data_IF_385669056226
#
_entry.id   IF_385669056226
#
_cell.length_a   1.000
_cell.length_b   1.000
_cell.length_c   1.000
_cell.angle_alpha   90.00
_cell.angle_beta   90.00
_cell.angle_gamma   90.00
#
_symmetry.space_group_name_H-M   'P 1'
#
loop_
_entity.id
_entity.type
_entity.pdbx_description
1 polymer ?
#
# COMPACT_ATOMS: atom_id res chain seq x y z
N UNK A 1 -6.19 16.32 -20.34
CA UNK A 1 -6.51 15.32 -18.68
C UNK A 1 -6.00 13.98 -18.77
N UNK A 2 -6.13 13.27 -19.95
CA UNK A 2 -5.81 11.79 -20.20
C UNK A 2 -4.28 11.62 -19.69
N UNK A 3 -3.16 12.05 -20.42
CA UNK A 3 -1.49 11.94 -19.53
C UNK A 3 -1.54 12.46 -18.21
N UNK A 4 -2.10 13.76 -17.81
CA UNK A 4 -1.67 14.39 -16.40
C UNK A 4 -2.16 13.16 -15.10
N UNK A 5 -3.15 11.97 -15.11
CA UNK A 5 -3.34 11.36 -14.32
C UNK A 5 -2.83 9.99 -14.25
N UNK A 6 -2.24 9.73 -15.76
CA UNK A 6 -1.29 8.30 -16.15
C UNK A 6 -0.17 7.99 -14.94
N UNK A 7 0.53 9.32 -15.01
CA UNK A 7 1.89 8.72 -13.85
C UNK A 7 1.34 8.57 -12.84
N UNK A 8 0.61 9.14 -12.31
CA UNK A 8 0.31 8.83 -10.31
C UNK A 8 -0.86 7.71 -10.65
N UNK A 9 -1.13 7.09 -11.26
CA UNK A 9 -1.95 6.10 -11.52
C UNK A 9 -1.21 5.18 -12.29
N UNK A 10 -0.30 5.20 -12.58
CA UNK A 10 0.90 3.68 -12.57
C UNK A 10 1.53 3.57 -11.64
N UNK A 11 1.86 4.50 -10.76
CA UNK A 11 2.87 4.69 -9.43
C UNK A 11 1.81 4.17 -8.47
N UNK A 12 0.30 4.39 -8.48
CA UNK A 12 -0.46 3.79 -7.36
C UNK A 12 -0.66 2.39 -7.72
N UNK A 13 -0.63 2.11 -8.96
CA UNK A 13 -1.21 0.49 -9.43
C UNK A 13 0.26 -0.46 -9.40
N UNK A 14 1.19 0.08 -9.20
CA UNK A 14 2.93 -0.51 -8.97
C UNK A 14 2.54 -0.74 -7.99
N UNK A 15 2.17 -0.02 -6.77
CA UNK A 15 2.23 -0.01 -5.18
C UNK A 15 1.39 -0.96 -4.74
N UNK A 16 0.02 -1.12 -5.28
CA UNK A 16 -1.29 -1.99 -4.98
C UNK A 16 -0.23 -3.44 -5.96
N UNK A 17 0.18 -3.52 -6.53
CA UNK A 17 0.92 -4.74 -6.73
C UNK A 17 1.92 -5.51 -5.90
N UNK A 18 2.86 -4.46 -5.41
CA UNK A 18 3.57 -4.90 -4.79
C UNK A 18 3.32 -5.30 -3.32
N UNK A 19 2.10 -4.46 -2.95
CA UNK A 19 1.33 -4.59 -1.48
C UNK A 19 0.68 -5.69 -1.16
N UNK A 20 0.02 -6.11 -2.61
CA UNK A 20 -0.57 -7.45 -3.00
C UNK A 20 0.32 -8.28 -2.84
N UNK A 21 1.15 -8.83 -3.61
CA UNK A 21 2.48 -9.59 -3.11
C UNK A 21 2.69 -9.83 -1.86
N UNK A 22 3.51 -8.50 -1.27
CA UNK A 22 3.27 -8.82 0.07
C UNK A 22 2.50 -9.97 1.16
N UNK A 23 0.96 -9.17 0.66
CA UNK A 23 0.20 -10.00 1.23
C UNK A 23 -0.09 -10.98 1.42
N UNK A 24 0.07 -11.79 -0.07
CA UNK A 24 -0.04 -13.42 -0.38
C UNK A 24 0.97 -14.04 0.58
N UNK A 25 2.39 -13.14 0.51
CA UNK A 25 3.03 -14.19 1.40
C UNK A 25 3.42 -14.51 2.43
N UNK A 26 2.85 -13.19 2.98
CA UNK A 26 1.84 -13.38 4.66
C UNK A 26 1.05 -14.25 4.42
N UNK A 27 0.14 -14.33 4.24
CA UNK A 27 -0.94 -15.35 3.90
C UNK A 27 -0.80 -17.03 3.54
N UNK A 28 0.37 -16.67 2.88
CA UNK A 28 1.23 -18.36 2.27
C UNK A 28 1.48 -18.53 3.66
N UNK A 29 2.78 -17.65 4.39
CA UNK A 29 3.10 -18.23 5.29
C UNK A 29 2.60 -18.65 6.58
N UNK A 30 1.09 -18.07 6.86
CA UNK A 30 0.66 -18.06 7.77
C UNK A 30 0.04 -19.45 7.66
N UNK A 31 -0.25 -19.63 6.21
CA UNK A 31 -1.11 -21.30 6.19
C UNK A 31 -0.46 -22.33 5.83
N UNK A 32 0.56 -21.96 5.52
CA UNK A 32 2.00 -23.28 5.12
C UNK A 32 2.47 -23.05 6.22
N UNK A 33 2.60 -22.41 7.53
CA UNK A 33 3.42 -22.99 8.65
C UNK A 33 3.30 -23.49 9.64
N UNK A 34 2.29 -25.03 9.06
CA UNK A 34 2.60 -26.28 9.91
C UNK A 34 3.27 -27.23 8.19
N UNK A 35 3.38 -26.92 7.31
CA UNK A 35 4.21 -27.91 6.31
C UNK A 35 5.52 -28.25 6.73
N UNK A 36 6.14 -29.12 6.22
CA UNK A 36 7.20 -29.81 6.78
C UNK A 36 8.77 -28.47 6.00
N UNK A 37 8.38 -27.79 5.70
CA UNK A 37 9.27 -27.00 4.50
C UNK A 37 9.33 -26.46 5.67
N UNK A 38 8.72 -25.11 6.11
CA UNK A 38 8.30 -24.34 7.56
C UNK A 38 9.04 -25.10 8.51
N UNK A 39 8.10 -25.96 8.82
CA UNK A 39 9.21 -26.78 10.66
C UNK A 39 10.01 -27.30 10.22
N UNK A 40 11.09 -27.95 9.05
CA UNK A 40 12.36 -28.29 8.98
C UNK A 40 13.23 -26.68 9.06
N UNK A 41 12.94 -25.52 8.50
CA UNK A 41 13.22 -24.09 8.81
C UNK A 41 13.55 -23.87 10.52
N UNK A 42 12.23 -23.88 10.98
CA UNK A 42 11.51 -23.59 12.68
C UNK A 42 12.82 -24.50 13.34
N UNK A 43 13.12 -25.90 13.20
CA UNK A 43 13.58 -26.92 13.79
C UNK A 43 15.30 -26.66 13.70
N UNK A 44 15.75 -25.93 12.56
CA UNK A 44 17.04 -25.52 12.38
C UNK A 44 17.33 -24.34 13.02
N UNK A 45 16.58 -23.46 14.13
CA UNK A 45 16.42 -22.78 14.78
C UNK A 45 16.52 -23.04 15.93
N UNK A 46 15.12 -23.22 16.64
CA UNK A 46 14.71 -23.95 18.02
C UNK A 46 14.72 -25.10 17.76
N UNK A 47 14.62 -25.64 19.08
CA UNK A 47 14.67 -27.02 19.58
C UNK A 47 12.38 -27.21 19.82
N UNK A 48 12.02 -26.05 20.10
CA UNK A 48 10.69 -26.12 20.33
C UNK A 48 9.61 -25.78 19.11
N UNK A 49 9.67 -26.10 18.20
CA UNK A 49 9.17 -25.84 16.74
C UNK A 49 7.42 -25.56 17.05
N UNK A 50 6.75 -26.29 17.72
CA UNK A 50 5.84 -25.80 18.18
C UNK A 50 5.15 -24.68 18.61
N UNK A 51 6.06 -24.07 19.71
CA UNK A 51 5.48 -23.07 20.43
C UNK A 51 6.36 -22.20 19.40
N UNK A 52 7.15 -21.96 18.28
CA UNK A 52 7.61 -21.32 17.36
C UNK A 52 6.90 -21.21 16.22
N UNK A 53 6.52 -21.98 16.09
CA UNK A 53 4.88 -22.03 15.03
C UNK A 53 4.05 -21.40 15.74
N UNK A 54 3.83 -21.37 16.23
CA UNK A 54 2.70 -20.76 17.33
C UNK A 54 2.63 -19.43 17.33
N UNK A 55 3.92 -18.65 17.93
CA UNK A 55 4.22 -17.34 18.09
C UNK A 55 4.65 -17.01 16.84
N UNK A 56 4.65 -17.63 15.46
CA UNK A 56 4.60 -17.17 14.01
C UNK A 56 3.40 -16.78 13.82
N UNK A 57 2.32 -17.41 13.93
CA UNK A 57 1.37 -17.58 13.68
C UNK A 57 0.03 -16.22 14.07
N UNK A 58 0.76 -15.81 15.63
CA UNK A 58 0.47 -14.97 16.34
C UNK A 58 1.31 -13.53 15.99
N UNK A 59 2.07 -13.66 15.40
CA UNK A 59 2.44 -12.24 14.96
C UNK A 59 2.19 -11.87 13.58
N UNK A 60 1.83 -13.26 12.31
CA UNK A 60 1.30 -12.96 11.41
C UNK A 60 0.28 -12.23 11.12
N UNK A 61 -0.96 -12.65 11.71
CA UNK A 61 -2.01 -12.28 11.91
C UNK A 61 -2.41 -10.92 11.99
N UNK A 62 -1.85 -10.09 12.77
CA UNK A 62 -2.00 -8.72 13.12
C UNK A 62 -1.36 -8.41 12.10
N UNK A 63 -0.11 -8.45 11.39
CA UNK A 63 0.55 -8.19 10.39
C UNK A 63 -0.16 -7.98 9.40
N UNK A 64 -0.75 -8.86 9.07
CA UNK A 64 -1.88 -9.34 8.04
C UNK A 64 -3.00 -8.25 7.86
N UNK A 65 -3.51 -8.12 8.88
CA UNK A 65 -4.46 -6.74 9.47
C UNK A 65 -3.77 -5.23 8.81
N UNK A 66 -2.93 -5.25 9.70
CA UNK A 66 -1.72 -4.22 9.31
C UNK A 66 -1.95 -3.55 8.01
N UNK A 67 -1.27 -4.86 7.36
CA UNK A 67 -1.54 -4.47 5.62
C UNK A 67 -2.90 -4.71 4.84
N UNK A 68 -3.43 -4.98 5.13
CA UNK A 68 -4.84 -5.39 4.50
C UNK A 68 -5.57 -3.82 4.36
N UNK A 69 -5.67 -3.24 5.58
CA UNK A 69 -6.38 -1.99 5.77
C UNK A 69 -5.40 -0.78 5.15
N UNK A 70 -4.14 -0.63 4.64
CA UNK A 70 -3.60 0.48 3.43
C UNK A 70 -3.94 -0.17 2.36
N UNK A 71 -3.85 -1.36 1.80
CA UNK A 71 -4.18 -2.19 0.74
C UNK A 71 -5.67 -1.65 0.24
N UNK A 72 -6.97 -1.88 0.75
CA UNK A 72 -8.06 -1.52 0.78
C UNK A 72 -7.84 0.11 0.42
N UNK A 73 -7.62 1.17 1.05
CA UNK A 73 -7.04 2.38 1.05
C UNK A 73 -6.80 2.80 -0.03
N UNK A 74 -5.42 2.12 -0.56
CA UNK A 74 -4.88 2.24 -2.38
C UNK A 74 -5.95 2.29 -3.17
N UNK A 75 -6.58 0.71 -3.45
CA UNK A 75 -7.09 0.94 -4.01
C UNK A 75 -8.94 1.73 -3.71
N UNK A 76 -9.20 2.07 -3.19
CA UNK A 76 -10.19 3.12 -3.10
C UNK A 76 -9.56 4.38 -3.25
N UNK A 77 -8.10 4.84 -2.86
CA UNK A 77 -7.73 5.88 -3.82
C UNK A 77 -7.67 5.78 -5.19
N UNK A 78 -7.13 4.97 -5.68
CA UNK A 78 -7.54 5.07 -7.48
C UNK A 78 -8.62 4.67 -8.05
N UNK A 79 -9.85 4.07 -7.27
CA UNK A 79 -10.86 3.95 -7.87
C UNK A 79 -11.48 5.51 -7.69
N UNK A 80 -11.03 6.35 -6.97
CA UNK A 80 -11.66 7.72 -6.68
C UNK A 80 -10.77 8.57 -7.52
N UNK A 81 -9.24 8.44 -7.96
CA UNK A 81 -9.33 9.31 -8.78
C UNK A 81 -9.39 10.02 -9.74
N UNK A 82 -10.56 9.41 -10.28
CA UNK A 82 -10.76 10.85 -11.40
C UNK A 82 -11.81 11.41 -10.98
N UNK A 83 -12.74 11.35 -9.76
CA UNK A 83 -13.85 12.00 -9.66
C UNK A 83 -13.14 13.02 -8.57
N UNK A 84 -12.42 12.62 -7.61
CA UNK A 84 -12.12 13.24 -6.15
C UNK A 84 -10.44 13.19 -5.92
N UNK A 85 -9.74 13.90 -7.00
CA UNK A 85 -8.35 13.94 -6.57
C UNK A 85 -7.78 14.17 -4.99
N UNK A 86 -8.56 14.98 -4.05
CA UNK A 86 -8.00 15.32 -3.05
C UNK A 86 -8.35 14.06 -1.98
N UNK A 87 -9.48 13.95 -2.02
CA UNK A 87 -9.88 12.62 -1.22
C UNK A 87 -8.96 11.30 -1.58
N UNK A 88 -8.61 10.89 -3.28
CA UNK A 88 -7.98 9.78 -3.62
C UNK A 88 -6.48 10.20 -2.33
N UNK A 89 -5.87 11.65 -3.36
CA UNK A 89 -4.34 11.91 -2.75
C UNK A 89 -3.93 11.64 -0.96
N UNK A 90 -5.28 12.18 -0.27
CA UNK A 90 -5.23 11.85 1.05
C UNK A 90 -5.51 10.51 1.91
N UNK A 91 -5.95 9.56 0.95
CA UNK A 91 -6.21 8.44 1.23
C UNK A 91 -4.72 7.36 0.98
N UNK A 92 -4.36 7.94 -0.07
CA UNK A 92 -2.82 7.38 -0.52
C UNK A 92 -2.14 7.95 0.47
N UNK A 93 -2.02 8.95 1.37
CA UNK A 93 -0.98 9.44 2.08
C UNK A 93 -1.04 8.81 3.69
N UNK A 94 -2.31 8.64 3.86
CA UNK A 94 -2.71 7.94 4.88
C UNK A 94 -2.25 6.26 4.64
N UNK A 95 -2.56 5.62 3.57
CA UNK A 95 -1.94 4.09 3.36
C UNK A 95 -0.36 4.19 3.40
N UNK A 96 -0.02 5.49 2.92
CA UNK A 96 1.70 5.51 3.16
C UNK A 96 2.33 5.42 4.54
N UNK A 97 1.69 6.38 5.15
CA UNK A 97 1.87 6.48 6.76
C UNK A 97 1.31 5.68 7.53
N UNK A 98 0.30 4.72 7.34
CA UNK A 98 -0.11 3.25 7.79
C UNK A 98 1.50 2.17 7.79
N UNK A 99 1.77 2.53 6.49
CA UNK A 99 3.41 1.70 6.25
C UNK A 99 4.76 2.23 6.20
N UNK A 100 5.00 3.37 7.08
CA UNK A 100 5.73 4.17 7.60
C UNK A 100 7.65 2.91 7.19
N UNK A 101 7.31 1.49 7.84
CA UNK A 101 8.50 0.99 7.79
C UNK A 101 8.57 -0.07 6.30
N UNK A 102 8.06 0.62 5.41
CA UNK A 102 8.26 -0.56 4.22
C UNK A 102 8.46 0.43 3.01
N UNK A 103 9.22 -0.08 2.16
CA UNK A 103 9.19 0.18 0.94
C UNK A 103 8.16 1.16 0.17
N UNK A 104 7.42 0.94 0.33
CA UNK A 104 5.82 1.18 0.01
C UNK A 104 5.30 2.91 0.06
N UNK A 105 5.66 3.31 1.10
CA UNK A 105 5.84 4.72 2.23
C UNK A 105 6.74 5.97 1.15
N UNK A 106 7.24 5.86 0.18
CA UNK A 106 7.74 6.49 -0.81
C UNK A 106 7.16 6.53 -2.06
N UNK A 107 6.41 5.47 -2.32
CA UNK A 107 5.80 5.19 -3.63
C UNK A 107 4.38 6.18 -3.35
N UNK A 108 4.06 5.58 -2.34
CA UNK A 108 2.22 6.24 -2.18
C UNK A 108 2.38 7.99 -1.80
N UNK A 109 3.65 8.32 -1.42
CA UNK A 109 3.66 9.94 -1.07
C UNK A 109 3.98 10.65 -2.75
N UNK A 110 4.80 10.36 -2.96
CA UNK A 110 5.40 10.71 -4.47
C UNK A 110 3.65 10.79 -5.03
N UNK A 111 3.40 9.70 -5.34
CA UNK A 111 2.19 9.44 -5.67
C UNK A 111 0.86 10.16 -5.61
N UNK A 112 1.19 10.81 -4.14
CA UNK A 112 0.15 11.72 -3.57
C UNK A 112 0.33 13.12 -4.00
N UNK A 113 1.91 13.14 -3.66
CA UNK A 113 2.67 14.70 -4.40
C UNK A 113 2.54 14.86 -5.51
N UNK A 114 2.54 13.89 -6.77
CA UNK A 114 2.22 13.94 -8.18
C UNK A 114 0.95 14.66 -7.97
N UNK A 115 -0.35 13.78 -8.17
CA UNK A 115 -1.68 14.09 -7.79
C UNK A 115 -1.87 15.80 -7.25
N UNK A 116 -1.38 16.51 -6.21
CA UNK A 116 -1.40 17.39 -6.10
C UNK A 116 -0.91 18.71 -6.52
N UNK A 117 0.55 18.63 -7.05
CA UNK A 117 0.94 19.27 -7.87
C UNK A 117 0.43 19.10 -9.42
N UNK A 118 -0.14 18.32 -9.87
CA UNK A 118 -0.50 18.34 -11.41
C UNK A 118 -1.62 19.17 -11.45
N UNK A 119 -2.75 18.72 -10.10
CA UNK A 119 -4.44 19.42 -10.03
C UNK A 119 -3.16 20.96 -9.91
N UNK A 120 -2.46 21.27 -9.29
CA UNK A 120 -2.21 22.86 -8.86
C UNK A 120 -1.85 23.73 -10.31
N UNK A 121 -1.23 22.65 -11.16
CA UNK A 121 -0.55 23.22 -12.09
C UNK A 121 -1.83 23.33 -13.02
N UNK A 122 -3.08 22.50 -13.61
CA UNK A 122 -4.08 22.85 -14.39
C UNK A 122 -5.23 23.94 -13.64
N UNK A 123 -5.17 24.07 -12.62
CA UNK A 123 -5.84 25.62 -11.74
C UNK A 123 -5.24 26.98 -12.71
N UNK A 124 -3.76 26.85 -12.12
CA UNK A 124 -3.06 27.92 -12.35
C UNK A 124 -2.89 27.91 -14.09
N UNK A 125 -2.83 27.22 -15.04
CA UNK A 125 -2.87 27.43 -16.15
C UNK A 125 -4.45 27.68 -17.28
N UNK A 126 -5.36 27.37 -16.23
CA UNK A 126 -7.00 28.10 -16.78
C UNK A 126 -7.38 28.83 -16.47
N UNK A 127 -7.19 30.14 -16.81
CA UNK A 127 -7.69 31.31 -16.23
C UNK A 127 -9.03 31.79 -15.55
N UNK A 128 -9.91 30.70 -16.21
CA UNK A 128 -11.18 30.47 -15.94
C UNK A 128 -11.23 29.87 -14.43
N UNK A 129 -11.09 29.84 -13.58
CA UNK A 129 -10.38 29.12 -12.41
C UNK A 129 -9.60 30.04 -11.57
N UNK A 130 -8.89 31.24 -12.06
CA UNK A 130 -8.40 32.06 -11.52
C UNK A 130 -8.91 32.79 -10.72
N UNK A 131 -9.15 33.10 -9.39
CA UNK A 131 -9.98 34.19 -8.74
C UNK A 131 -8.94 35.40 -9.17
N UNK A 132 -9.73 36.53 -9.07
CA UNK A 132 -9.28 37.93 -9.34
C UNK A 132 -8.79 38.27 -8.06
N UNK A 133 -7.78 38.28 -7.34
CA UNK A 133 -7.64 39.00 -6.46
C UNK A 133 -7.67 40.75 -6.48
#
# INVERSE_FOLDING_TARGET
MKEFIQLPRTLAVVGVIIQTLIFICVIAIYLLADQAIIQDFLSARTDDVTEATTALKEVLLPFGVIIFIPLLLNLLGILYMKRYIIASAVMLILSGLMMLYTVILPILLVTAGTMLITRYRYYNRNEKYQTPY
#
